data_IF_030446461288
#
_entry.id   IF_030446461288
#
_cell.length_a   1.000
_cell.length_b   1.000
_cell.length_c   1.000
_cell.angle_alpha   90.00
_cell.angle_beta   90.00
_cell.angle_gamma   90.00
#
_symmetry.space_group_name_H-M   'P 1'
#
loop_
_entity.id
_entity.type
_entity.pdbx_description
1 polymer ?
#
# COMPACT_ATOMS: atom_id res chain seq x y z
N UNK A 1 -13.84 -36.30 1.48
CA UNK A 1 -14.06 -35.15 0.75
C UNK A 1 -13.07 -34.17 1.49
N UNK A 2 -12.37 -33.66 0.28
CA UNK A 2 -10.76 -32.54 0.34
C UNK A 2 -11.46 -31.32 -0.06
N UNK A 3 -11.78 -30.65 1.11
CA UNK A 3 -11.58 -29.08 0.75
C UNK A 3 -10.56 -28.36 0.79
N UNK A 4 -10.46 -28.16 -0.58
CA UNK A 4 -9.11 -27.28 -1.26
C UNK A 4 -9.37 -25.96 -1.20
N UNK A 5 -9.15 -25.43 0.05
CA UNK A 5 -8.83 -24.26 0.26
C UNK A 5 -8.21 -23.19 -0.87
N UNK A 6 -9.77 -22.70 -1.86
CA UNK A 6 -8.75 -21.74 -2.99
C UNK A 6 -8.12 -21.25 -2.66
N UNK A 7 -6.67 -21.25 -2.23
CA UNK A 7 -5.36 -20.27 -2.10
C UNK A 7 -5.61 -19.04 -3.57
N UNK A 8 -6.19 -17.96 -2.30
CA UNK A 8 -6.63 -16.90 -3.18
C UNK A 8 -5.70 -16.53 -4.35
N UNK A 9 -6.52 -15.94 -5.12
CA UNK A 9 -5.51 -15.96 -6.66
C UNK A 9 -4.67 -14.83 -6.55
N UNK A 10 -4.34 -13.97 -5.77
CA UNK A 10 -3.23 -13.20 -5.69
C UNK A 10 -1.97 -13.76 -4.65
N UNK A 11 -2.28 -15.09 -4.34
CA UNK A 11 -1.19 -15.83 -3.54
C UNK A 11 -0.76 -16.40 -4.39
N UNK A 12 -1.15 -17.30 -5.17
CA UNK A 12 -0.75 -17.92 -6.19
C UNK A 12 0.53 -17.23 -7.30
N UNK A 13 0.46 -15.76 -7.50
CA UNK A 13 1.42 -14.95 -8.59
C UNK A 13 1.90 -14.11 -7.63
N UNK A 14 2.12 -14.05 -6.25
CA UNK A 14 2.94 -13.14 -5.62
C UNK A 14 3.51 -13.88 -4.25
N UNK A 15 4.48 -12.77 -3.92
CA UNK A 15 5.01 -13.52 -2.35
C UNK A 15 4.16 -12.92 -1.14
N UNK A 16 4.60 -14.08 -0.11
CA UNK A 16 3.71 -13.93 1.16
C UNK A 16 4.53 -13.09 1.80
N UNK A 17 4.26 -12.41 3.28
CA UNK A 17 4.33 -11.40 3.56
C UNK A 17 5.79 -11.44 4.36
N UNK A 18 6.26 -12.78 4.82
CA UNK A 18 7.81 -12.70 4.91
C UNK A 18 8.47 -12.60 4.31
N UNK A 19 8.71 -12.92 2.80
CA UNK A 19 9.25 -12.76 1.70
C UNK A 19 9.04 -11.27 1.14
N UNK A 20 8.17 -10.87 1.37
CA UNK A 20 7.99 -8.82 0.67
C UNK A 20 8.92 -8.43 2.20
N UNK A 21 9.13 -8.42 3.27
CA UNK A 21 9.68 -8.01 4.51
C UNK A 21 11.02 -8.17 4.14
N UNK A 22 11.80 -9.40 3.95
CA UNK A 22 13.01 -9.74 3.43
C UNK A 22 13.49 -8.80 2.39
N UNK A 23 12.52 -8.63 1.36
CA UNK A 23 12.84 -8.19 -0.01
C UNK A 23 13.03 -6.40 0.67
N UNK A 24 12.17 -6.05 1.20
CA UNK A 24 12.34 -4.59 1.95
C UNK A 24 13.34 -3.97 2.21
N UNK A 25 13.61 -4.99 3.97
CA UNK A 25 14.96 -5.55 4.46
C UNK A 25 16.36 -5.04 3.67
N UNK A 26 16.51 -6.21 2.60
CA UNK A 26 17.34 -5.62 1.97
C UNK A 26 17.63 -4.49 0.92
N UNK A 27 16.24 -3.94 0.64
CA UNK A 27 16.78 -2.93 -0.37
C UNK A 27 16.62 -1.53 0.83
N UNK A 28 16.15 -1.53 2.05
CA UNK A 28 16.70 -0.45 3.05
C UNK A 28 17.65 -0.57 3.66
N UNK A 29 18.83 -1.56 3.55
CA UNK A 29 19.99 -1.86 4.10
C UNK A 29 20.94 -1.26 3.20
N UNK A 30 20.60 -1.24 1.72
CA UNK A 30 20.80 -0.23 0.77
C UNK A 30 21.25 0.99 1.19
N UNK A 31 19.79 1.26 0.73
CA UNK A 31 19.36 2.52 0.98
C UNK A 31 19.37 3.38 1.76
N UNK A 32 19.80 2.93 2.91
CA UNK A 32 19.77 3.84 4.24
C UNK A 32 21.39 4.24 4.18
N UNK A 33 22.49 3.00 3.76
CA UNK A 33 23.57 3.88 3.82
C UNK A 33 23.85 4.90 2.87
N UNK A 34 23.16 4.86 2.04
CA UNK A 34 23.22 6.17 0.78
C UNK A 34 22.66 5.60 -0.86
N UNK A 35 21.54 6.09 -1.23
CA UNK A 35 20.92 6.08 -2.43
C UNK A 35 21.51 6.97 -3.52
N UNK A 36 21.29 6.38 -4.58
CA UNK A 36 21.14 7.47 -5.87
C UNK A 36 20.56 6.42 -6.89
N UNK A 37 20.02 7.21 -8.13
CA UNK A 37 19.30 6.73 -9.07
C UNK A 37 20.56 5.55 -9.91
N UNK A 38 21.39 5.30 -9.82
CA UNK A 38 22.09 4.09 -10.22
C UNK A 38 21.97 3.36 -9.30
N UNK A 39 21.70 3.20 -8.15
CA UNK A 39 21.72 1.85 -7.04
C UNK A 39 20.18 1.59 -7.04
N UNK A 40 19.13 2.54 -7.40
CA UNK A 40 17.85 2.33 -7.70
C UNK A 40 17.56 1.56 -8.72
N UNK A 41 18.40 1.48 -9.87
CA UNK A 41 18.12 0.54 -11.39
C UNK A 41 18.95 -0.48 -11.16
N UNK A 42 19.76 -0.70 -10.42
CA UNK A 42 20.75 -1.94 -9.78
C UNK A 42 19.34 -2.91 -9.22
N UNK A 43 18.43 -1.57 -7.98
CA UNK A 43 17.56 -2.50 -7.19
C UNK A 43 16.67 -3.36 -7.66
N UNK A 44 16.22 -2.24 -8.85
CA UNK A 44 15.16 -2.78 -9.47
C UNK A 44 15.52 -4.30 -10.19
N UNK A 45 16.56 -4.01 -11.02
CA UNK A 45 17.19 -5.56 -11.97
C UNK A 45 17.06 -6.62 -10.56
N UNK A 46 17.94 -6.19 -9.31
CA UNK A 46 18.17 -7.33 -8.50
C UNK A 46 16.78 -7.98 -8.24
N UNK A 47 15.63 -7.21 -8.09
CA UNK A 47 14.24 -7.59 -7.63
C UNK A 47 13.06 -7.14 -8.91
N UNK A 48 13.45 -7.60 -10.09
CA UNK A 48 12.71 -7.25 -10.71
C UNK A 48 11.00 -7.70 -10.35
N UNK A 49 11.16 -9.17 -10.00
CA UNK A 49 9.86 -9.61 -9.47
C UNK A 49 9.00 -8.95 -8.48
N UNK A 50 9.97 -8.39 -7.75
CA UNK A 50 9.45 -7.43 -6.63
C UNK A 50 8.96 -6.57 -7.17
N UNK A 51 9.77 -5.58 -7.82
CA UNK A 51 9.19 -4.24 -8.42
C UNK A 51 7.99 -4.02 -9.37
N UNK A 52 8.23 -5.44 -10.41
CA UNK A 52 7.50 -5.43 -11.10
C UNK A 52 6.03 -5.66 -10.57
N UNK A 53 5.59 -6.97 -9.28
CA UNK A 53 4.76 -7.16 -8.60
C UNK A 53 3.92 -6.48 -8.09
N UNK A 54 4.75 -5.63 -7.02
CA UNK A 54 4.67 -4.15 -6.37
C UNK A 54 5.45 -3.06 -6.58
N UNK A 55 5.53 -2.47 -7.18
CA UNK A 55 5.79 -1.34 -7.64
C UNK A 55 5.98 -0.10 -6.72
N UNK A 56 4.56 0.44 -6.58
CA UNK A 56 4.51 0.96 -4.89
C UNK A 56 5.15 0.87 -3.87
N UNK A 57 5.35 -0.49 -3.47
CA UNK A 57 6.34 -1.10 -2.38
C UNK A 57 7.61 -0.90 -2.29
N UNK A 58 7.61 -1.02 -3.73
CA UNK A 58 9.14 -0.72 -3.94
C UNK A 58 9.65 0.82 -4.44
N UNK A 59 8.62 1.83 -4.73
CA UNK A 59 9.01 2.66 -4.65
C UNK A 59 8.93 3.25 -2.94
N UNK A 60 8.27 3.19 -2.24
CA UNK A 60 8.46 3.12 -0.65
C UNK A 60 9.56 2.94 -0.05
N UNK A 61 9.97 1.92 -0.17
CA UNK A 61 11.22 1.32 0.27
C UNK A 61 12.28 1.82 -0.23
N UNK A 62 12.61 2.56 -1.48
CA UNK A 62 13.94 3.43 -2.05
C UNK A 62 13.81 4.97 -2.26
N UNK A 63 12.67 5.59 -1.79
CA UNK A 63 12.32 6.72 -1.20
C UNK A 63 13.50 6.94 0.31
N UNK A 64 14.02 8.57 0.03
CA UNK A 64 14.82 8.73 0.87
C UNK A 64 14.63 10.32 1.41
N UNK A 65 13.35 10.79 0.77
CA UNK A 65 12.81 11.67 1.56
C UNK A 65 12.00 11.58 2.93
N UNK A 66 11.92 10.84 3.51
CA UNK A 66 11.60 10.24 4.77
C UNK A 66 11.84 9.25 5.25
N UNK A 67 12.20 8.86 6.52
CA UNK A 67 12.73 7.76 7.12
C UNK A 67 11.58 6.33 7.08
N UNK A 68 11.79 4.97 6.48
CA UNK A 68 11.02 4.07 6.58
C UNK A 68 9.87 4.08 7.53
N UNK A 69 8.91 3.75 7.39
CA UNK A 69 7.55 3.45 8.42
C UNK A 69 7.08 2.14 8.30
N UNK A 70 8.15 1.27 9.38
CA UNK A 70 8.22 -0.27 9.11
C UNK A 70 6.69 -0.63 10.16
N UNK A 71 6.22 -0.02 10.83
CA UNK A 71 5.03 -0.05 11.62
C UNK A 71 3.68 -0.15 10.22
N UNK A 72 3.41 1.46 9.42
CA UNK A 72 2.44 1.17 8.29
C UNK A 72 2.73 -0.21 7.70
N UNK A 73 3.75 -0.09 7.06
CA UNK A 73 4.33 -1.56 6.60
C UNK A 73 3.08 -2.96 7.31
N UNK A 74 4.13 -3.20 8.73
CA UNK A 74 3.25 -4.30 9.19
C UNK A 74 1.96 -4.14 9.60
N UNK A 75 1.57 -2.70 9.63
CA UNK A 75 -0.09 -2.58 9.29
C UNK A 75 -0.72 -3.21 8.29
N UNK A 76 -0.42 -2.91 7.00
CA UNK A 76 -0.51 -3.09 5.37
C UNK A 76 -0.52 -4.98 5.70
N UNK A 77 0.54 -5.19 5.68
CA UNK A 77 0.95 -6.43 6.02
C UNK A 77 -0.27 -7.45 7.21
N UNK A 78 -0.43 -7.05 7.95
CA UNK A 78 -1.30 -7.37 9.18
C UNK A 78 -2.62 -7.48 8.25
N UNK A 79 -3.40 -6.98 7.49
CA UNK A 79 -4.72 -6.54 7.21
C UNK A 79 -4.59 -7.38 5.64
N UNK A 80 -3.67 -7.41 5.17
CA UNK A 80 -3.53 -8.64 3.69
C UNK A 80 -3.43 -10.13 4.53
N UNK A 81 -3.08 -10.04 5.75
CA UNK A 81 -2.96 -11.37 6.54
C UNK A 81 -4.57 -12.01 6.98
N UNK A 82 -5.14 -10.93 7.17
CA UNK A 82 -6.51 -11.06 7.59
C UNK A 82 -7.30 -11.63 6.61
N UNK A 83 -7.07 -10.57 5.35
CA UNK A 83 -7.61 -11.06 4.15
C UNK A 83 -7.53 -12.61 3.24
N UNK A 84 -5.90 -12.69 3.72
CA UNK A 84 -6.26 -13.94 3.36
C UNK A 84 -6.82 -15.11 3.82
N UNK A 85 -6.52 -15.08 5.72
CA UNK A 85 -7.34 -15.93 6.25
C UNK A 85 -9.30 -16.03 6.01
N UNK A 86 -9.43 -15.11 5.15
CA UNK A 86 -10.83 -14.62 4.92
C UNK A 86 -11.55 -14.42 6.03
N UNK A 87 -10.79 -13.97 7.07
CA UNK A 87 -11.12 -12.88 7.94
C UNK A 87 -11.93 -11.37 7.92
N UNK A 88 -11.31 -11.19 6.62
CA UNK A 88 -11.57 -9.84 6.29
C UNK A 88 -11.84 -9.81 4.70
N UNK A 89 -12.43 -8.77 4.28
CA UNK A 89 -12.76 -8.67 2.66
C UNK A 89 -11.99 -7.78 2.28
N UNK A 90 -11.13 -7.74 1.24
CA UNK A 90 -10.46 -6.58 0.80
C UNK A 90 -11.03 -5.35 0.22
N UNK A 91 -12.93 -5.22 0.16
CA UNK A 91 -13.45 -4.03 0.01
C UNK A 91 -13.27 -3.57 1.37
N UNK A 92 -13.53 -3.95 2.86
CA UNK A 92 -13.99 -3.91 4.03
C UNK A 92 -12.49 -3.66 4.99
N UNK A 93 -11.23 -4.46 4.26
CA UNK A 93 -10.13 -3.72 4.37
C UNK A 93 -9.43 -2.37 3.97
N UNK A 94 -10.28 -2.68 2.31
CA UNK A 94 -10.05 -0.69 2.11
C UNK A 94 -10.76 0.20 2.50
N UNK A 95 -12.10 0.41 3.02
CA UNK A 95 -12.54 1.45 3.72
C UNK A 95 -12.30 1.49 5.15
N UNK A 96 -11.80 0.37 5.94
CA UNK A 96 -11.07 0.52 7.31
C UNK A 96 -9.94 1.37 7.32
N UNK A 97 -8.88 0.99 6.17
CA UNK A 97 -7.61 1.40 5.66
C UNK A 97 -7.99 2.85 5.33
N UNK A 98 -8.53 3.31 4.62
CA UNK A 98 -9.02 4.74 4.28
C UNK A 98 -9.83 5.64 5.16
N UNK A 99 -10.81 5.07 6.30
CA UNK A 99 -11.10 5.53 7.16
C UNK A 99 -10.06 5.84 8.15
N UNK A 100 -9.16 5.00 8.58
CA UNK A 100 -7.88 5.64 9.68
C UNK A 100 -6.97 6.32 9.35
N UNK A 101 -6.90 6.22 7.72
CA UNK A 101 -5.95 7.29 7.50
C UNK A 101 -6.23 8.68 7.18
N UNK A 102 -7.40 8.24 6.57
CA UNK A 102 -8.32 9.77 7.00
C UNK A 102 -8.27 10.45 7.97
N UNK A 103 -8.83 10.20 9.04
CA UNK A 103 -9.32 10.40 10.83
C UNK A 103 -7.56 11.29 10.90
N UNK A 104 -6.94 10.01 10.62
CA UNK A 104 -4.94 10.40 11.20
C UNK A 104 -4.47 11.73 10.36
N UNK A 105 -4.95 12.28 9.37
CA UNK A 105 -4.33 12.99 8.39
C UNK A 105 -5.26 14.11 8.28
N UNK A 106 -6.20 14.18 8.16
CA UNK A 106 -7.35 15.31 8.21
C UNK A 106 -7.59 15.70 9.94
N UNK A 107 -6.76 16.74 9.70
CA UNK A 107 -7.54 17.52 11.02
C UNK A 107 -9.05 18.20 10.73
N UNK A 108 -9.87 17.94 11.39
CA UNK A 108 -11.31 17.87 11.29
C UNK A 108 -11.52 19.47 12.32
N UNK A 109 -11.04 19.97 12.36
CA UNK A 109 -11.44 21.58 13.06
C UNK A 109 -12.59 21.36 13.56
N UNK A 110 -12.94 20.93 15.43
CA UNK A 110 -13.72 21.16 15.71
C UNK A 110 -14.90 22.16 16.17
N UNK A 111 -14.34 23.02 15.35
CA UNK A 111 -15.26 24.51 15.56
C UNK A 111 -16.13 24.68 14.19
N UNK A 112 -16.32 23.65 13.47
CA UNK A 112 -17.86 23.75 12.63
C UNK A 112 -18.56 22.58 13.17
N UNK A 113 -19.70 22.76 13.72
CA UNK A 113 -20.50 22.58 14.33
C UNK A 113 -21.42 22.13 12.58
N UNK A 114 -21.53 21.07 11.62
CA UNK A 114 -22.27 20.90 10.79
C UNK A 114 -21.78 19.53 10.42
N UNK A 115 -22.61 18.27 10.78
CA UNK A 115 -22.57 17.13 10.75
C UNK A 115 -21.87 16.32 9.82
N UNK A 116 -21.13 15.50 10.19
CA UNK A 116 -20.01 15.15 9.49
C UNK A 116 -20.88 14.37 8.04
N UNK A 117 -20.78 14.49 7.41
CA UNK A 117 -21.39 14.61 5.54
C UNK A 117 -20.46 13.50 5.23
N UNK A 118 -20.96 12.18 5.00
CA UNK A 118 -20.65 10.42 4.69
C UNK A 118 -19.58 10.87 3.66
N UNK A 119 -18.49 9.85 3.66
CA UNK A 119 -17.72 9.82 2.64
C UNK A 119 -18.53 10.07 1.26
N UNK A 120 -18.16 10.57 0.14
CA UNK A 120 -18.92 10.89 -0.83
C UNK A 120 -18.82 8.78 -1.45
N UNK A 121 -20.07 8.54 -1.60
CA UNK A 121 -19.91 6.76 -1.96
C UNK A 121 -19.32 6.70 -3.34
N UNK A 122 -19.28 7.61 -3.90
CA UNK A 122 -18.86 7.44 -5.63
C UNK A 122 -17.56 8.43 -5.95
N UNK A 123 -16.37 8.57 -6.12
CA UNK A 123 -15.70 9.37 -6.66
C UNK A 123 -16.14 9.57 -8.15
N UNK A 124 -16.69 11.12 -8.38
CA UNK A 124 -17.10 11.36 -9.59
C UNK A 124 -15.67 12.16 -10.02
N UNK A 125 -15.23 11.81 -11.15
CA UNK A 125 -14.07 12.26 -12.24
C UNK A 125 -14.86 13.61 -12.19
N UNK A 126 -14.33 14.99 -12.03
CA UNK A 126 -14.97 16.05 -13.14
C UNK A 126 -13.97 15.81 -13.93
N UNK A 127 -15.12 15.83 -15.38
CA UNK A 127 -14.59 16.44 -16.56
C UNK A 127 -14.11 17.43 -16.50
N UNK A 128 -12.71 17.95 -16.80
CA UNK A 128 -11.99 19.13 -16.92
C UNK A 128 -12.79 19.68 -18.27
N UNK A 129 -13.94 20.54 -18.37
CA UNK A 129 -14.17 21.05 -19.54
C UNK A 129 -12.90 21.77 -19.99
N UNK A 130 -12.06 21.68 -21.07
CA UNK A 130 -11.26 22.45 -21.31
C UNK A 130 -11.91 23.29 -22.61
N UNK A 131 -11.34 24.72 -22.66
CA UNK A 131 -11.58 25.65 -23.52
C UNK A 131 -11.62 25.09 -24.79
N UNK A 132 -12.35 24.94 -25.40
CA UNK A 132 -12.54 25.27 -27.33
C UNK A 132 -11.37 26.33 -27.74
N UNK A 133 -10.66 26.18 -28.21
CA UNK A 133 -10.41 27.82 -29.11
C UNK A 133 -10.43 27.46 -30.48
#
# INVERSE_FOLDING_TARGET
>A
MADTKTQKDFLKDGLDNDNIIEIIRKIREVVDKGCNDEIIEKLKTEHDFFYTRYPILFDIATRNDEPFNWDYLNYFLNMRTKIINDELTSDKASVIVGEEWFAKHVKVDEKNNSSPKPPPLKFTRKESKRPKH
#
